data_IF_817280048421
#
_entry.id   IF_817280048421
#
_cell.length_a   1.000
_cell.length_b   1.000
_cell.length_c   1.000
_cell.angle_alpha   90.00
_cell.angle_beta   90.00
_cell.angle_gamma   90.00
#
_symmetry.space_group_name_H-M   'P 1'
#
loop_
_entity.id
_entity.type
_entity.pdbx_description
1 polymer ?
#
# COMPACT_ATOMS: atom_id res chain seq x y z
N UNK A 1 -11.48 39.24 -17.22
CA UNK A 1 -11.02 37.47 -17.75
C UNK A 1 -11.16 36.45 -16.10
N UNK A 2 -11.79 36.11 -16.25
CA UNK A 2 -11.60 34.72 -15.19
C UNK A 2 -10.80 33.82 -15.80
N UNK A 3 -9.90 33.44 -14.27
CA UNK A 3 -9.31 32.38 -14.51
C UNK A 3 -10.30 31.08 -14.38
N UNK A 4 -10.37 30.53 -15.07
CA UNK A 4 -11.26 28.98 -14.55
C UNK A 4 -9.81 28.75 -14.23
N UNK A 5 -10.03 28.11 -13.07
CA UNK A 5 -8.92 27.67 -12.33
C UNK A 5 -9.87 25.99 -12.30
N UNK A 6 -8.67 25.20 -13.03
CA UNK A 6 -9.18 23.74 -13.68
C UNK A 6 -9.27 23.30 -12.01
N UNK A 7 -10.77 22.46 -11.88
CA UNK A 7 -10.11 21.69 -10.44
C UNK A 7 -9.25 20.77 -10.45
N UNK A 8 -8.30 20.05 -9.56
CA UNK A 8 -7.64 18.75 -9.95
C UNK A 8 -7.98 18.10 -8.54
N UNK A 9 -7.10 16.97 -8.23
CA UNK A 9 -7.57 16.33 -6.97
C UNK A 9 -6.22 16.22 -6.54
N UNK A 10 -5.73 16.15 -5.06
CA UNK A 10 -4.94 15.71 -4.59
C UNK A 10 -4.70 14.99 -3.63
N UNK A 11 -3.46 14.34 -3.79
CA UNK A 11 -2.84 13.16 -2.63
C UNK A 11 -2.82 13.72 -1.25
N UNK A 12 -4.17 13.27 -0.30
CA UNK A 12 -3.63 14.26 1.05
C UNK A 12 -3.23 13.55 2.00
N UNK A 13 -3.46 11.35 1.95
CA UNK A 13 -2.61 10.81 2.46
C UNK A 13 -2.92 9.23 2.03
N UNK A 14 -1.84 8.40 3.03
CA UNK A 14 -1.52 7.32 2.58
C UNK A 14 -1.49 6.55 3.58
N UNK A 15 -2.24 5.58 3.52
CA UNK A 15 -2.73 4.79 4.37
C UNK A 15 -1.98 3.14 3.91
N UNK A 16 -1.61 2.88 4.95
CA UNK A 16 -0.88 1.43 4.92
C UNK A 16 -1.12 0.13 6.40
N UNK A 17 -1.64 -0.93 6.14
CA UNK A 17 -1.84 -1.92 7.03
C UNK A 17 -1.30 -3.30 6.29
N UNK A 18 -0.42 -4.30 7.24
CA UNK A 18 0.08 -5.34 6.92
C UNK A 18 0.75 -5.02 5.67
N UNK A 19 1.54 -4.27 4.84
CA UNK A 19 2.17 -3.99 4.06
C UNK A 19 3.60 -4.08 4.12
N UNK A 20 4.60 -4.96 3.23
CA UNK A 20 5.74 -5.62 3.50
C UNK A 20 6.14 -5.40 5.04
N UNK A 21 7.14 -4.33 5.82
CA UNK A 21 7.48 -4.57 6.77
C UNK A 21 6.92 -3.68 7.81
N UNK A 22 5.38 -2.58 7.25
CA UNK A 22 4.72 -1.78 8.06
C UNK A 22 3.45 -2.82 8.95
N UNK A 23 3.60 -2.43 9.84
CA UNK A 23 2.20 -2.65 10.57
C UNK A 23 0.92 -2.16 9.77
N UNK A 24 0.94 -0.92 10.88
CA UNK A 24 -0.13 -0.10 10.49
C UNK A 24 0.57 1.34 10.08
N UNK A 25 0.51 2.67 9.19
CA UNK A 25 1.04 3.82 9.06
C UNK A 25 0.07 4.52 8.29
N UNK A 26 -0.39 6.06 8.89
CA UNK A 26 -1.05 7.06 8.05
C UNK A 26 0.25 7.46 7.75
N UNK A 27 0.39 8.04 6.32
CA UNK A 27 1.09 9.14 6.33
C UNK A 27 0.49 10.38 5.41
N UNK A 28 0.16 11.80 5.92
CA UNK A 28 0.37 12.68 5.55
C UNK A 28 0.94 13.21 4.14
N UNK A 29 0.32 13.73 3.35
CA UNK A 29 1.09 13.94 1.95
C UNK A 29 0.88 15.69 1.75
N UNK A 30 1.61 16.64 1.49
CA UNK A 30 1.74 18.07 1.07
C UNK A 30 0.96 17.85 -0.35
N UNK A 31 0.57 19.38 -1.05
CA UNK A 31 -0.47 19.33 -1.84
C UNK A 31 0.44 19.32 -3.39
N UNK A 32 1.87 19.66 -3.25
CA UNK A 32 2.81 20.14 -4.08
C UNK A 32 3.87 19.21 -4.18
N UNK A 33 4.65 19.29 -3.21
CA UNK A 33 6.05 18.16 -3.06
C UNK A 33 5.64 17.36 -1.81
N UNK A 34 6.36 16.34 -2.39
CA UNK A 34 6.20 15.33 -1.08
C UNK A 34 7.95 14.71 -1.09
N UNK A 35 8.86 14.79 -0.15
CA UNK A 35 10.25 14.29 0.00
C UNK A 35 9.86 13.32 0.89
N UNK A 36 10.44 12.22 0.98
CA UNK A 36 10.75 10.15 1.55
C UNK A 36 12.27 10.74 1.44
N UNK A 37 12.43 10.72 2.74
CA UNK A 37 14.24 11.24 3.46
C UNK A 37 14.25 10.16 3.99
N UNK A 38 15.85 9.49 3.90
CA UNK A 38 16.13 8.18 5.13
C UNK A 38 17.04 7.77 4.54
N UNK A 39 17.85 6.80 5.61
CA UNK A 39 18.89 5.63 4.95
C UNK A 39 18.52 4.52 4.62
N UNK A 40 19.39 3.74 3.66
CA UNK A 40 18.80 2.71 3.11
C UNK A 40 18.09 1.61 3.66
N UNK A 41 16.94 0.89 3.14
CA UNK A 41 16.21 0.21 4.03
C UNK A 41 15.32 0.95 4.87
N UNK A 42 15.00 2.28 4.69
CA UNK A 42 13.86 2.90 5.75
C UNK A 42 12.36 2.96 5.47
N UNK A 43 12.26 2.36 4.24
CA UNK A 43 10.98 1.81 3.37
C UNK A 43 10.40 3.10 2.46
N UNK A 44 11.30 3.97 2.11
CA UNK A 44 10.43 4.54 0.94
C UNK A 44 10.12 4.09 -0.31
N UNK A 45 10.53 3.35 -0.44
CA UNK A 45 10.33 2.44 -1.81
C UNK A 45 8.81 1.77 -1.74
N UNK A 46 8.69 1.14 0.15
CA UNK A 46 7.61 0.42 -0.05
C UNK A 46 6.66 1.24 0.10
N UNK A 47 6.72 2.28 0.22
CA UNK A 47 5.71 3.71 0.24
C UNK A 47 5.16 4.10 -1.50
N UNK A 48 6.37 4.47 -2.16
CA UNK A 48 6.30 4.10 -3.43
C UNK A 48 5.32 3.01 -4.52
N UNK A 49 5.92 1.84 -4.05
CA UNK A 49 5.31 0.83 -4.13
C UNK A 49 3.83 0.59 -4.25
N UNK A 50 3.33 0.62 -2.78
CA UNK A 50 2.14 0.66 -2.87
C UNK A 50 0.87 1.71 -3.42
N UNK A 51 1.86 2.73 -3.55
CA UNK A 51 1.21 3.93 -4.36
C UNK A 51 0.80 3.31 -5.69
N UNK A 52 2.13 3.02 -6.14
CA UNK A 52 2.10 2.39 -7.83
C UNK A 52 0.78 1.36 -7.71
N UNK A 53 0.50 0.32 -6.95
CA UNK A 53 0.29 -0.80 -6.99
C UNK A 53 -1.71 -0.43 -6.95
N UNK A 54 -2.10 0.81 -6.38
CA UNK A 54 -3.02 1.52 -5.94
C UNK A 54 -3.40 2.01 -7.90
N UNK A 55 -2.48 2.71 -7.88
CA UNK A 55 -2.52 3.44 -8.98
C UNK A 55 -2.62 2.86 -10.37
N UNK A 56 -1.94 1.97 -10.86
CA UNK A 56 -2.22 1.12 -11.69
C UNK A 56 -3.23 -0.37 -12.15
N UNK A 57 -3.78 -0.41 -10.47
CA UNK A 57 -4.42 -1.46 -10.36
C UNK A 57 -3.64 -2.97 -10.84
N UNK A 58 -2.24 -2.20 -10.25
CA UNK A 58 -1.46 -4.01 -10.54
C UNK A 58 -1.71 -4.74 -9.67
N UNK A 59 -2.05 -6.16 -10.35
CA UNK A 59 -2.41 -7.20 -9.82
C UNK A 59 -1.22 -8.34 -9.49
N UNK A 60 -0.16 -8.08 -10.00
CA UNK A 60 0.99 -9.14 -9.90
C UNK A 60 2.10 -8.87 -9.59
N UNK A 61 2.19 -7.18 -9.15
CA UNK A 61 3.71 -6.48 -8.24
C UNK A 61 4.50 -6.78 -9.93
N UNK A 62 4.88 -7.19 -10.78
CA UNK A 62 5.70 -7.60 -11.52
C UNK A 62 6.21 -6.13 -12.09
N UNK A 63 7.77 -5.92 -12.11
CA UNK A 63 7.99 -4.66 -12.80
C UNK A 63 7.89 -3.77 -11.81
N UNK A 64 7.13 -3.43 -10.64
CA UNK A 64 7.21 -2.19 -10.21
C UNK A 64 8.57 -1.87 -8.96
N UNK A 65 8.18 -3.93 -8.13
CA UNK A 65 9.13 -3.51 -7.05
C UNK A 65 10.56 -3.44 -7.22
N UNK A 66 11.16 -2.25 -6.18
CA UNK A 66 12.31 -2.24 -6.36
C UNK A 66 13.31 -3.10 -6.76
N UNK A 67 13.78 -2.99 -7.89
CA UNK A 67 14.74 -4.05 -7.83
C UNK A 67 16.36 -3.99 -7.44
N UNK A 68 16.31 -3.01 -6.75
CA UNK A 68 17.86 -2.37 -5.96
C UNK A 68 17.96 -2.48 -5.00
N UNK A 69 17.68 -4.03 -4.56
CA UNK A 69 17.61 -4.91 -2.97
C UNK A 69 17.66 -6.36 -3.57
N UNK A 70 17.73 -6.66 -5.10
CA UNK A 70 17.95 -8.43 -4.66
C UNK A 70 18.55 -8.22 -6.82
N UNK A 71 19.54 -9.15 -6.62
CA UNK A 71 19.85 -9.95 -7.87
C UNK A 71 18.71 -10.30 -8.38
N UNK A 72 18.42 -10.25 -9.98
CA UNK A 72 17.41 -11.42 -10.57
C UNK A 72 16.14 -12.30 -10.31
N UNK A 73 15.70 -11.71 -9.20
CA UNK A 73 14.40 -13.21 -8.64
C UNK A 73 13.64 -11.65 -8.53
N UNK A 74 12.56 -11.79 -9.44
CA UNK A 74 11.10 -11.49 -9.32
C UNK A 74 10.55 -12.31 -8.08
N UNK A 75 10.77 -11.13 -7.06
CA UNK A 75 10.08 -11.29 -5.15
C UNK A 75 8.31 -11.24 -6.00
N UNK A 76 7.78 -12.35 -5.97
CA UNK A 76 6.26 -12.87 -6.03
C UNK A 76 5.44 -11.79 -4.99
N UNK A 77 4.52 -11.24 -5.74
CA UNK A 77 3.55 -9.87 -5.01
C UNK A 77 3.09 -10.63 -3.13
N UNK A 78 3.41 -12.09 -3.08
CA UNK A 78 2.90 -13.34 -1.90
C UNK A 78 4.18 -12.64 -1.08
N UNK A 79 5.05 -13.08 -1.15
CA UNK A 79 7.04 -12.92 -0.65
C UNK A 79 6.93 -11.88 -0.13
N UNK A 80 6.11 -10.29 -0.84
CA UNK A 80 6.59 -8.89 -0.58
C UNK A 80 5.39 -8.55 0.37
N UNK A 81 4.05 -9.00 0.49
CA UNK A 81 3.49 -8.85 1.16
C UNK A 81 3.67 -9.60 2.96
N UNK A 82 4.35 -10.67 2.36
CA UNK A 82 4.32 -11.51 3.95
C UNK A 82 6.10 -10.86 4.79
N UNK A 83 6.27 -10.12 4.10
CA UNK A 83 7.74 -9.08 4.34
C UNK A 83 8.91 -10.65 4.64
N UNK A 84 9.43 -10.92 3.54
CA UNK A 84 10.79 -11.61 3.80
C UNK A 84 11.85 -10.96 4.57
N UNK A 85 12.02 -11.74 5.86
CA UNK A 85 13.00 -10.77 6.98
C UNK A 85 14.97 -11.47 6.42
N UNK A 86 14.57 -12.84 6.07
CA UNK A 86 16.18 -12.77 5.81
C UNK A 86 16.34 -14.43 5.04
N UNK A 87 17.27 -14.85 4.57
CA UNK A 87 18.29 -15.82 4.29
C UNK A 87 19.21 -16.25 5.60
N UNK A 88 18.84 -16.76 6.20
CA UNK A 88 19.70 -16.96 7.35
C UNK A 88 21.03 -18.08 6.49
N UNK A 89 22.28 -18.26 7.70
CA UNK A 89 23.41 -18.73 6.87
C UNK A 89 22.65 -20.41 6.38
N UNK A 90 21.25 -20.87 6.59
CA UNK A 90 21.00 -21.70 6.14
C UNK A 90 20.20 -21.80 4.57
N UNK A 91 20.33 -20.69 3.88
CA UNK A 91 18.85 -20.74 3.57
C UNK A 91 17.68 -20.68 3.43
N UNK A 92 17.40 -20.86 4.67
CA UNK A 92 15.95 -20.99 4.91
C UNK A 92 15.59 -19.40 4.97
N UNK A 93 14.26 -19.37 4.21
CA UNK A 93 13.72 -17.67 4.16
C UNK A 93 12.79 -17.84 5.05
N UNK A 94 12.70 -16.77 6.04
CA UNK A 94 11.57 -16.94 7.05
C UNK A 94 10.90 -15.23 6.76
N UNK A 95 9.48 -15.65 7.40
CA UNK A 95 8.78 -14.13 6.77
C UNK A 95 8.08 -13.73 8.18
N UNK A 96 7.81 -12.57 8.26
CA UNK A 96 7.40 -11.81 9.16
C UNK A 96 5.78 -11.73 9.69
N UNK A 97 4.87 -12.45 8.25
CA UNK A 97 3.81 -13.31 8.38
C UNK A 97 3.14 -14.71 8.13
N UNK A 98 3.07 -15.77 9.17
CA UNK A 98 3.29 -16.93 8.83
C UNK A 98 2.05 -17.45 8.71
N UNK A 99 0.84 -16.77 8.97
CA UNK A 99 -0.77 -16.82 9.44
C UNK A 99 -1.45 -15.67 8.43
N UNK A 100 -2.44 -16.64 7.83
CA UNK A 100 -3.21 -15.95 6.98
C UNK A 100 -3.98 -14.58 7.28
N UNK A 101 -3.66 -13.06 6.72
CA UNK A 101 -3.69 -12.13 7.30
C UNK A 101 -4.46 -11.00 5.71
N UNK A 102 -4.84 -9.83 6.29
CA UNK A 102 -5.47 -8.67 4.94
C UNK A 102 -4.07 -7.89 5.22
N UNK A 103 -3.84 -7.33 4.34
CA UNK A 103 -2.99 -6.20 3.58
C UNK A 103 -4.07 -5.05 2.80
N UNK A 104 -3.78 -3.95 3.42
CA UNK A 104 -4.58 -2.93 3.17
C UNK A 104 -3.77 -1.80 2.36
N UNK A 105 -3.87 -0.86 1.67
CA UNK A 105 -3.59 -0.06 0.85
C UNK A 105 -4.53 0.71 0.25
N UNK A 106 -4.83 1.99 0.73
CA UNK A 106 -5.88 3.39 0.82
C UNK A 106 -4.82 4.62 0.39
N UNK A 107 -5.11 5.19 -0.63
CA UNK A 107 -5.23 6.38 -0.84
C UNK A 107 -6.26 7.38 -0.83
N UNK A 108 -6.19 8.41 0.28
CA UNK A 108 -7.17 9.65 0.47
C UNK A 108 -6.66 10.59 -0.55
N UNK A 109 -7.77 11.22 -1.53
CA UNK A 109 -7.35 12.54 -2.49
C UNK A 109 -8.40 13.58 -1.87
N UNK A 110 -8.09 15.02 -1.89
CA UNK A 110 -9.40 16.07 -2.48
C UNK A 110 -9.45 16.81 -2.97
N UNK A 111 -10.48 16.91 -3.60
CA UNK A 111 -10.73 17.63 -4.81
C UNK A 111 -10.16 19.63 -4.37
N UNK A 112 -9.59 20.04 -4.80
CA UNK A 112 -8.86 21.06 -5.04
C UNK A 112 -10.26 22.53 -4.65
N UNK A 113 -11.03 22.02 -5.63
CA UNK A 113 -12.41 23.40 -5.65
C UNK A 113 -13.53 23.02 -4.56
N UNK A 114 -13.26 21.99 -4.09
CA UNK A 114 -15.42 21.86 -3.54
C UNK A 114 -14.69 21.03 -2.02
N UNK A 115 -13.17 20.70 -1.95
CA UNK A 115 -12.86 20.25 -0.74
C UNK A 115 -13.38 18.56 -0.05
N UNK A 116 -13.87 18.33 -1.52
CA UNK A 116 -14.65 16.85 -1.05
C UNK A 116 -13.67 16.01 -1.25
N UNK A 117 -13.63 14.81 -0.29
CA UNK A 117 -12.54 13.71 0.13
C UNK A 117 -13.13 12.51 -0.63
N UNK A 118 -11.96 11.78 -1.55
CA UNK A 118 -12.53 10.43 -1.57
C UNK A 118 -11.57 9.49 -1.47
N UNK A 119 -11.09 8.21 -1.36
CA UNK A 119 -10.29 7.57 -1.31
C UNK A 119 -10.17 6.00 -2.53
N UNK A 120 -9.10 5.42 -2.98
CA UNK A 120 -8.68 4.61 -3.83
C UNK A 120 -8.22 3.56 -2.86
N UNK A 121 -8.18 2.68 -3.02
CA UNK A 121 -7.57 1.46 -2.69
C UNK A 121 -7.31 0.21 -2.71
N UNK A 122 -7.01 -1.06 -2.31
CA UNK A 122 -6.70 -2.10 -2.78
C UNK A 122 -6.60 -2.96 -1.43
N UNK A 123 -7.12 -4.14 -0.98
CA UNK A 123 -6.96 -5.23 0.01
C UNK A 123 -6.80 -6.30 -0.57
N UNK A 124 -5.88 -6.47 -0.44
CA UNK A 124 -5.12 -8.18 -0.38
C UNK A 124 -5.50 -9.19 0.37
N UNK A 125 -6.29 -10.59 0.31
CA UNK A 125 -6.40 -11.39 1.45
C UNK A 125 -5.11 -12.55 1.39
N UNK A 126 -4.37 -12.81 1.93
CA UNK A 126 -3.32 -13.55 1.80
C UNK A 126 -3.74 -15.01 2.63
N UNK A 127 -4.32 -16.23 1.60
CA UNK A 127 -3.70 -17.11 2.33
C UNK A 127 -2.03 -17.94 2.19
N UNK A 128 -1.25 -18.03 3.29
CA UNK A 128 -0.25 -18.34 3.56
C UNK A 128 -0.02 -20.09 3.05
N UNK A 129 -1.14 -20.58 3.54
CA UNK A 129 -1.03 -21.99 3.13
C UNK A 129 -0.91 -22.56 1.85
N UNK A 130 -1.74 -21.84 0.80
CA UNK A 130 -1.67 -21.89 -0.29
C UNK A 130 -1.03 -21.29 -1.32
N UNK A 131 -0.33 -20.09 -0.62
CA UNK A 131 0.13 -19.23 -1.29
C UNK A 131 -0.77 -18.49 -2.22
N UNK A 132 -1.94 -18.06 -2.03
CA UNK A 132 -3.05 -17.59 -2.92
C UNK A 132 -3.47 -16.17 -2.24
N UNK A 133 -3.90 -15.14 -2.80
CA UNK A 133 -3.54 -13.62 -2.97
C UNK A 133 -5.62 -13.61 -4.00
N UNK A 134 -6.22 -12.79 -2.89
CA UNK A 134 -7.65 -12.45 -3.12
C UNK A 134 -7.25 -10.94 -3.10
N UNK A 135 -7.57 -9.93 -4.23
CA UNK A 135 -7.47 -8.83 -4.56
C UNK A 135 -9.22 -8.17 -4.50
N UNK A 136 -8.87 -7.00 -3.86
CA UNK A 136 -10.31 -5.98 -4.43
C UNK A 136 -9.74 -4.53 -4.12
N UNK A 137 -9.63 -4.32 -5.11
CA UNK A 137 -9.84 -2.50 -5.35
C UNK A 137 -11.40 -2.05 -5.20
N UNK A 138 -10.89 -1.03 -4.72
CA UNK A 138 -12.24 0.18 -4.15
C UNK A 138 -11.73 1.00 -4.16
N UNK A 139 -13.27 1.75 -4.85
CA UNK A 139 -13.27 3.16 -4.13
C UNK A 139 -14.41 3.48 -3.88
N UNK A 140 -14.50 4.74 -3.03
CA UNK A 140 -15.43 5.20 -2.08
C UNK A 140 -15.31 7.06 -1.82
N UNK A 141 -16.24 7.10 -1.68
CA UNK A 141 -16.80 8.84 -1.40
C UNK A 141 -16.26 9.39 0.12
N UNK A 142 -15.68 10.19 0.38
CA UNK A 142 -15.24 10.39 1.64
C UNK A 142 -13.59 10.45 1.79
N UNK A 143 -13.99 10.73 3.43
CA UNK A 143 -12.18 10.41 4.05
C UNK A 143 -11.77 8.99 4.34
N UNK A 144 -10.18 8.82 4.63
CA UNK A 144 -9.64 7.55 5.30
C UNK A 144 -10.46 7.15 6.48
N UNK A 145 -10.31 8.13 7.21
CA UNK A 145 -11.09 7.22 8.41
C UNK A 145 -12.23 6.71 8.71
N UNK A 146 -13.45 6.33 7.41
CA UNK A 146 -14.30 5.42 7.37
C UNK A 146 -13.76 3.97 6.89
N UNK A 147 -12.59 3.99 6.41
CA UNK A 147 -12.13 2.63 6.16
C UNK A 147 -11.10 1.98 6.94
N UNK A 148 -10.46 2.51 7.57
CA UNK A 148 -9.89 2.37 8.68
C UNK A 148 -10.15 1.45 9.67
N UNK A 149 -11.91 2.08 10.03
CA UNK A 149 -12.84 1.64 11.02
C UNK A 149 -13.65 0.05 10.30
N UNK A 150 -13.73 0.21 8.99
CA UNK A 150 -14.36 -1.03 8.62
C UNK A 150 -13.49 -2.23 8.62
N UNK A 151 -12.25 -2.11 7.85
CA UNK A 151 -11.00 -2.84 7.44
C UNK A 151 -10.36 -3.51 9.20
N UNK A 152 -10.56 -2.89 10.16
CA UNK A 152 -10.34 -3.20 11.97
C UNK A 152 -11.89 -3.88 12.05
N UNK A 153 -12.95 -3.32 11.90
CA UNK A 153 -13.66 -4.56 11.90
C UNK A 153 -14.18 -6.05 11.63
N UNK A 154 -13.30 -5.90 10.43
CA UNK A 154 -13.44 -7.27 9.31
C UNK A 154 -12.41 -7.95 10.39
N UNK A 155 -11.45 -7.76 10.69
CA UNK A 155 -10.83 -8.37 11.80
C UNK A 155 -10.63 -9.33 13.17
N UNK A 156 -12.38 -8.46 13.46
CA UNK A 156 -12.76 -8.97 14.50
C UNK A 156 -13.70 -10.00 14.57
N UNK A 157 -14.41 -10.31 13.09
CA UNK A 157 -15.34 -11.51 12.68
C UNK A 157 -14.75 -12.58 12.58
N UNK A 158 -13.59 -12.63 11.98
CA UNK A 158 -12.58 -13.95 12.73
C UNK A 158 -11.75 -14.82 13.36
#
# INVERSE_FOLDING_TARGET
>A
MEQQTQAYKIFTKIGLNNWHYIDRKVLSLNESINFFTGHSGSGKSTVIDAMQIVLYANTDGRGFFNKAAADDSDRSLIEYLRGMINIGENNQISYRRNRNFSSTIVLEMEQSATKEKECVGVVFDVDTSNNEIGRLFFWHKGGMIVIVCVACAADWLL
#
